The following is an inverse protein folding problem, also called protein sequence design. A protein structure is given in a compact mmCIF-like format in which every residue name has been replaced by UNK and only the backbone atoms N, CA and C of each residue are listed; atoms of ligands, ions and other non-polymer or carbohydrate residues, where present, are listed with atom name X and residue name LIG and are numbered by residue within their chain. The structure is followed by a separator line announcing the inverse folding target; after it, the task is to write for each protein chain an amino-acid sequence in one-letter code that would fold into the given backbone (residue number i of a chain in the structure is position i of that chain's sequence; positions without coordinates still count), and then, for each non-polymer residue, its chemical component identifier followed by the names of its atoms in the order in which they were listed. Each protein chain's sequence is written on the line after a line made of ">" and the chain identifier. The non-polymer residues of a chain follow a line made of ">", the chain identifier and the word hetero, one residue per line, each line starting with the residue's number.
data_IF_843830980642
#
_entry.id   IF_843830980642
#
_cell.length_a   1.000
_cell.length_b   1.000
_cell.length_c   1.000
_cell.angle_alpha   90.00
_cell.angle_beta   90.00
_cell.angle_gamma   90.00
#
_symmetry.space_group_name_H-M   'P 1'
#
loop_
_entity.id
_entity.type
_entity.pdbx_description
1 polymer ?
#
# COMPACT_ATOMS: atom_id res chain seq x y z
N UNK A 1 14.42 -1.48 -42.03
CA UNK A 1 14.72 -0.79 -40.85
C UNK A 1 13.19 0.24 -40.47
N UNK A 2 13.28 0.17 -39.00
CA UNK A 2 12.40 0.96 -38.09
C UNK A 2 11.68 2.09 -38.57
N UNK A 3 10.38 2.45 -39.00
CA UNK A 3 9.87 4.06 -39.42
C UNK A 3 10.52 4.90 -38.10
N UNK A 4 10.17 4.59 -37.08
CA UNK A 4 9.31 4.96 -35.84
C UNK A 4 11.13 5.41 -35.27
N UNK A 5 12.74 4.98 -35.55
CA UNK A 5 13.70 5.42 -35.17
C UNK A 5 13.74 6.79 -36.00
N UNK A 6 13.52 6.92 -37.19
CA UNK A 6 13.53 8.43 -37.63
C UNK A 6 13.01 9.76 -37.30
N UNK A 7 11.67 9.23 -36.61
CA UNK A 7 10.61 10.14 -36.23
C UNK A 7 11.25 10.41 -34.75
N UNK A 8 11.84 9.47 -33.70
CA UNK A 8 12.36 10.01 -32.64
C UNK A 8 13.66 10.40 -32.56
N UNK A 9 14.53 10.38 -33.79
CA UNK A 9 15.67 11.46 -33.98
C UNK A 9 15.08 12.44 -34.48
N UNK A 10 14.31 12.99 -34.87
CA UNK A 10 13.97 14.41 -35.26
C UNK A 10 13.30 14.75 -33.61
N UNK A 11 12.72 13.91 -33.16
CA UNK A 11 11.76 14.99 -31.95
C UNK A 11 13.12 14.96 -30.99
N UNK A 12 13.84 14.07 -30.99
CA UNK A 12 15.22 14.09 -29.96
C UNK A 12 16.22 15.63 -30.13
N UNK A 13 16.26 15.64 -31.93
CA UNK A 13 16.84 16.57 -32.15
C UNK A 13 18.52 17.06 -32.42
N UNK A 14 19.11 15.82 -32.50
CA UNK A 14 20.55 15.79 -32.26
C UNK A 14 21.10 15.50 -33.48
N UNK A 15 22.32 15.94 -33.57
CA UNK A 15 22.89 16.45 -34.59
C UNK A 15 24.36 15.25 -34.72
N UNK A 16 24.52 14.68 -33.84
CA UNK A 16 26.06 13.43 -33.86
C UNK A 16 25.56 12.52 -32.99
N UNK A 17 26.57 11.41 -32.67
CA UNK A 17 26.14 10.36 -32.05
C UNK A 17 26.51 10.46 -30.48
N UNK A 18 27.74 11.88 -29.98
CA UNK A 18 28.24 11.82 -29.09
C UNK A 18 26.91 12.47 -28.56
N UNK A 19 26.25 13.45 -28.90
CA UNK A 19 25.38 14.20 -28.34
C UNK A 19 24.08 13.33 -27.91
N UNK A 20 23.93 12.55 -28.71
CA UNK A 20 22.52 11.48 -28.66
C UNK A 20 23.64 10.02 -27.06
N UNK A 21 24.95 10.21 -27.44
CA UNK A 21 25.59 9.81 -25.98
C UNK A 21 25.07 10.37 -24.28
N UNK A 22 25.26 11.58 -25.07
CA UNK A 22 25.31 12.34 -23.61
C UNK A 22 23.74 12.70 -23.37
N UNK A 23 23.01 12.67 -24.39
CA UNK A 23 21.41 12.72 -23.15
C UNK A 23 21.07 11.25 -22.81
N UNK A 24 21.57 10.52 -23.24
CA UNK A 24 21.58 9.09 -22.83
C UNK A 24 21.88 8.94 -21.54
N UNK A 25 23.08 9.42 -21.19
CA UNK A 25 23.93 9.48 -20.18
C UNK A 25 23.12 10.11 -18.90
N UNK A 26 22.74 11.39 -19.43
CA UNK A 26 21.63 12.15 -18.14
C UNK A 26 20.65 11.58 -18.28
N UNK A 27 20.05 10.84 -19.10
CA UNK A 27 18.79 10.65 -18.85
C UNK A 27 18.47 9.04 -17.59
N UNK A 28 19.92 7.85 -18.00
CA UNK A 28 19.99 6.89 -17.37
C UNK A 28 20.76 7.70 -16.01
N UNK A 29 21.14 8.75 -15.43
CA UNK A 29 21.33 9.37 -14.17
C UNK A 29 19.80 10.09 -13.65
N UNK A 30 19.05 10.70 -14.49
CA UNK A 30 17.99 10.83 -14.22
C UNK A 30 16.88 9.63 -13.75
N UNK A 31 16.99 8.55 -13.71
CA UNK A 31 16.51 7.30 -14.11
C UNK A 31 16.90 6.81 -12.37
N UNK A 32 18.19 6.93 -12.45
CA UNK A 32 18.81 6.43 -11.25
C UNK A 32 18.68 6.92 -10.01
N UNK A 33 18.48 8.31 -10.03
CA UNK A 33 18.31 9.63 -9.05
C UNK A 33 17.17 9.54 -8.77
N UNK A 34 16.24 8.88 -9.90
CA UNK A 34 14.61 8.51 -9.26
C UNK A 34 14.14 7.53 -8.40
N UNK A 35 15.20 6.27 -8.99
CA UNK A 35 14.74 5.16 -8.27
C UNK A 35 15.15 5.66 -6.62
N UNK A 36 16.11 5.88 -6.76
CA UNK A 36 16.98 5.81 -5.18
C UNK A 36 16.04 7.12 -4.58
N UNK A 37 15.41 8.18 -5.16
CA UNK A 37 14.33 8.64 -4.67
C UNK A 37 13.16 7.93 -3.99
N UNK A 38 12.45 7.22 -4.93
CA UNK A 38 11.31 5.98 -4.15
C UNK A 38 11.89 5.42 -3.10
N UNK A 39 13.00 4.70 -3.46
CA UNK A 39 13.24 3.61 -2.11
C UNK A 39 13.49 5.14 -1.00
N UNK A 40 13.78 5.99 -1.13
CA UNK A 40 14.01 7.15 -0.12
C UNK A 40 12.79 7.51 0.35
N UNK A 41 11.82 7.50 -0.64
CA UNK A 41 10.67 8.34 0.16
C UNK A 41 9.45 7.17 1.32
N UNK A 42 8.90 7.90 1.43
CA UNK A 42 8.09 7.62 3.02
C UNK A 42 7.12 6.90 1.99
N UNK A 43 6.74 6.95 0.92
CA UNK A 43 5.30 6.69 0.62
C UNK A 43 5.37 5.37 0.37
N UNK A 44 6.94 5.06 -0.05
CA UNK A 44 7.15 2.95 -0.60
C UNK A 44 7.12 2.48 0.69
N UNK A 45 8.09 3.40 2.01
CA UNK A 45 8.05 2.71 2.55
C UNK A 45 6.85 2.43 3.90
N UNK A 46 5.99 3.52 3.71
CA UNK A 46 4.65 3.34 4.70
C UNK A 46 3.77 2.61 4.19
N UNK A 47 3.84 2.55 2.61
CA UNK A 47 2.92 1.10 1.85
C UNK A 47 3.16 0.16 2.35
N UNK A 48 4.59 -0.28 2.59
CA UNK A 48 5.31 -1.63 3.11
C UNK A 48 5.19 -1.82 4.46
N UNK A 49 5.37 -0.83 4.89
CA UNK A 49 4.71 -0.88 6.25
C UNK A 49 3.38 -1.31 6.75
N UNK A 50 2.31 -0.87 6.50
CA UNK A 50 1.34 -0.64 6.28
C UNK A 50 0.78 -2.43 5.85
N UNK A 51 1.50 -2.91 4.79
CA UNK A 51 1.37 -4.05 4.08
C UNK A 51 1.71 -5.47 5.00
N UNK A 52 2.99 -4.90 5.99
CA UNK A 52 3.76 -5.40 6.61
C UNK A 52 3.05 -5.89 8.47
N UNK A 53 2.39 -4.78 8.55
CA UNK A 53 1.23 -4.76 9.18
C UNK A 53 0.58 -5.68 9.73
N UNK A 54 -0.15 -5.51 8.45
CA UNK A 54 -1.48 -6.89 8.15
C UNK A 54 -1.24 -8.10 7.94
N UNK A 55 0.01 -8.60 7.26
CA UNK A 55 0.71 -10.11 7.11
C UNK A 55 0.78 -10.17 9.12
N UNK A 56 2.02 -9.51 9.72
CA UNK A 56 2.19 -9.61 11.44
C UNK A 56 0.76 -10.11 12.01
N UNK A 57 -0.49 -9.15 11.89
CA UNK A 57 -1.95 -9.18 12.45
C UNK A 57 -2.45 -10.77 12.12
N UNK A 58 -2.15 -10.87 10.91
CA UNK A 58 -3.20 -12.27 10.77
C UNK A 58 -2.16 -13.35 10.94
N UNK A 59 -0.61 -13.20 11.13
CA UNK A 59 0.25 -14.17 11.62
C UNK A 59 -0.13 -14.58 13.36
N UNK A 60 -0.84 -13.05 13.47
CA UNK A 60 -1.05 -13.68 15.28
C UNK A 60 -2.33 -13.75 15.71
N UNK A 61 -2.90 -14.08 14.40
CA UNK A 61 -4.36 -14.60 14.84
C UNK A 61 -5.32 -13.61 15.06
N UNK A 62 -5.65 -12.56 14.12
CA UNK A 62 -6.55 -11.76 14.47
C UNK A 62 -7.84 -12.41 13.59
N UNK A 63 -8.66 -12.12 14.44
CA UNK A 63 -10.01 -12.51 13.52
C UNK A 63 -10.84 -11.40 12.70
N UNK A 64 -11.30 -11.72 11.75
CA UNK A 64 -12.07 -10.76 10.56
C UNK A 64 -12.76 -9.64 11.72
N UNK A 65 -12.94 -9.48 13.36
CA UNK A 65 -14.13 -8.63 13.39
C UNK A 65 -12.65 -7.58 14.56
N UNK A 66 -11.70 -7.98 15.02
CA UNK A 66 -10.51 -7.30 15.43
C UNK A 66 -9.30 -6.73 14.11
N UNK A 67 -9.33 -7.17 13.35
CA UNK A 67 -7.78 -6.88 12.14
C UNK A 67 -7.62 -5.55 11.88
N UNK A 68 -8.69 -4.89 11.40
CA UNK A 68 -8.52 -3.51 11.32
C UNK A 68 -7.59 -2.61 12.34
N UNK A 69 -8.67 -2.88 13.77
CA UNK A 69 -8.62 -2.00 14.98
C UNK A 69 -7.00 -2.57 15.59
N UNK A 70 -6.56 -4.13 15.38
CA UNK A 70 -4.96 -4.85 15.22
C UNK A 70 -4.14 -4.31 14.78
N UNK A 71 -4.03 -3.94 13.35
CA UNK A 71 -3.47 -2.99 12.33
C UNK A 71 -3.20 -1.75 12.77
N UNK A 72 -4.12 -0.64 12.52
CA UNK A 72 -4.16 0.56 13.26
C UNK A 72 -3.23 0.79 14.43
N UNK A 73 -3.73 -0.33 15.24
CA UNK A 73 -2.86 -0.11 17.20
C UNK A 73 -1.16 -0.38 16.29
N UNK A 74 -1.30 -1.83 15.61
CA UNK A 74 0.44 -2.28 15.43
C UNK A 74 1.33 -0.96 14.39
N UNK A 75 0.02 -0.30 13.76
CA UNK A 75 0.66 1.13 13.13
C UNK A 75 1.35 2.12 13.93
N UNK A 76 0.29 2.18 14.58
CA UNK A 76 0.36 3.67 15.91
C UNK A 76 1.64 3.47 17.07
N UNK A 77 1.64 2.11 17.17
CA UNK A 77 3.06 1.52 18.29
C UNK A 77 4.53 1.80 17.81
N UNK A 78 4.58 1.88 16.43
CA UNK A 78 5.81 1.54 15.90
C UNK A 78 6.13 0.26 15.47
N UNK A 79 6.24 -0.61 16.75
CA UNK A 79 6.39 -1.72 16.61
C UNK A 79 5.29 -2.84 16.10
N UNK A 80 6.18 -3.20 14.70
CA UNK A 80 5.35 -4.18 13.91
C UNK A 80 5.95 -5.21 14.36
N UNK A 81 5.40 -6.18 15.53
CA UNK A 81 6.15 -7.86 15.63
C UNK A 81 5.54 -8.78 16.02
N UNK A 82 5.06 -9.87 15.92
CA UNK A 82 4.51 -10.73 16.03
C UNK A 82 4.12 -10.78 17.57
N UNK A 83 5.06 -10.56 18.48
CA UNK A 83 5.24 -10.88 19.74
C UNK A 83 4.00 -9.67 20.10
N UNK A 84 4.03 -8.95 19.11
CA UNK A 84 3.42 -7.50 20.12
C UNK A 84 1.77 -7.33 19.61
N UNK A 85 1.64 -8.11 18.42
CA UNK A 85 0.14 -7.98 17.97
C UNK A 85 -0.28 -9.11 18.69
N UNK A 86 0.10 -10.44 19.09
CA UNK A 86 -0.54 -11.32 19.99
C UNK A 86 -0.91 -10.28 21.32
N UNK A 87 -0.14 -9.58 21.83
CA UNK A 87 -0.22 -8.71 23.29
C UNK A 87 -1.55 -7.94 22.71
N UNK A 88 -1.67 -7.30 21.29
CA UNK A 88 -2.68 -6.60 21.48
C UNK A 88 -4.24 -6.96 21.14
N UNK A 89 -3.78 -8.15 20.43
CA UNK A 89 -5.18 -9.20 19.77
C UNK A 89 -5.77 -10.07 21.59
N UNK A 90 -4.87 -10.30 22.74
CA UNK A 90 -5.15 -10.54 24.06
C UNK A 90 -5.76 -9.64 24.33
N UNK A 91 -5.36 -8.40 24.62
CA UNK A 91 -6.14 -7.37 25.12
C UNK A 91 -7.58 -7.10 24.63
N UNK A 92 -7.25 -7.18 23.34
CA UNK A 92 -9.04 -6.93 22.46
C UNK A 92 -10.05 -7.97 22.65
N UNK A 93 -9.45 -9.36 22.93
CA UNK A 93 -10.56 -10.82 23.35
C UNK A 93 -10.83 -9.98 25.20
N UNK A 94 -9.86 -9.68 25.45
CA UNK A 94 -10.35 -9.15 27.11
C UNK A 94 -10.98 -8.52 27.00
N UNK A 95 -10.65 -7.42 26.29
CA UNK A 95 -11.84 -6.14 26.65
C UNK A 95 -13.15 -6.44 26.34
N UNK A 96 -13.59 -7.57 24.53
CA UNK A 96 -14.67 -7.94 24.46
C UNK A 96 -15.33 -9.22 25.16
N UNK A 97 -14.71 -9.83 26.10
CA UNK A 97 -14.90 -10.49 27.28
C UNK A 97 -15.18 -9.94 28.51
N UNK A 98 -14.66 -8.72 28.76
CA UNK A 98 -15.31 -8.53 30.20
C UNK A 98 -16.89 -8.10 30.36
N UNK A 99 -17.97 -8.50 30.61
CA UNK A 99 -18.88 -8.06 30.61
C UNK A 99 -19.53 -6.63 30.73
N UNK A 100 -19.90 -6.41 29.57
CA UNK A 100 -20.43 -5.67 29.04
C UNK A 100 -21.69 -5.39 30.36
N UNK A 101 -22.18 -4.24 31.09
CA UNK A 101 -23.26 -4.09 31.39
C UNK A 101 -24.46 -3.16 30.44
N UNK A 102 -25.52 -3.99 30.51
CA UNK A 102 -26.40 -3.92 29.80
C UNK A 102 -26.59 -2.74 28.95
N UNK A 103 -26.97 -2.46 27.63
CA UNK A 103 -27.48 -1.31 27.05
C UNK A 103 -28.03 -2.23 25.90
N UNK A 104 -29.08 -2.43 25.26
CA UNK A 104 -29.76 -3.26 24.14
C UNK A 104 -30.03 -1.98 23.13
N UNK A 105 -29.54 -2.53 21.93
CA UNK A 105 -30.43 -2.06 20.56
C UNK A 105 -29.91 -2.61 19.35
N UNK A 106 -31.14 -2.80 18.40
CA UNK A 106 -31.32 -3.75 17.62
C UNK A 106 -30.27 -3.94 16.81
N UNK A 107 -30.55 -5.27 16.32
CA UNK A 107 -30.03 -6.03 15.12
C UNK A 107 -30.11 -5.54 14.08
N UNK A 108 -29.27 -4.81 13.05
CA UNK A 108 -30.05 -4.42 11.89
C UNK A 108 -29.12 -5.60 10.97
N UNK A 109 -29.93 -6.29 10.33
CA UNK A 109 -30.24 -7.13 9.22
C UNK A 109 -29.32 -6.38 8.20
N UNK A 110 -28.53 -6.79 8.05
CA UNK A 110 -27.83 -6.01 6.63
C UNK A 110 -27.09 -7.35 5.93
N UNK A 111 -28.05 -7.11 4.67
CA UNK A 111 -28.11 -8.59 3.73
C UNK A 111 -26.67 -8.47 3.13
N UNK A 112 -25.72 -9.63 3.27
CA UNK A 112 -24.56 -9.38 2.80
C UNK A 112 -24.28 -9.93 1.10
N UNK A 113 -24.54 -8.44 0.12
CA UNK A 113 -23.72 -8.64 -1.30
C UNK A 113 -22.40 -9.51 -1.49
N UNK A 114 -22.60 -10.23 -2.38
CA UNK A 114 -20.74 -10.41 -2.79
C UNK A 114 -20.32 -9.58 -2.76
N UNK A 115 -19.36 -8.93 -2.23
CA UNK A 115 -18.20 -8.33 -2.53
C UNK A 115 -16.56 -8.75 -2.94
N UNK A 116 -16.24 -8.91 -4.32
CA UNK A 116 -15.05 -9.47 -4.71
C UNK A 116 -13.98 -8.30 -4.66
N UNK A 117 -12.73 -8.42 -3.90
CA UNK A 117 -11.53 -7.57 -3.98
C UNK A 117 -11.19 -7.64 -5.06
N UNK A 118 -11.32 -6.60 -5.97
CA UNK A 118 -10.45 -6.19 -7.29
C UNK A 118 -9.41 -5.51 -7.58
N UNK A 119 -8.10 -5.80 -7.60
CA UNK A 119 -7.46 -4.68 -7.92
C UNK A 119 -7.25 -4.32 -9.50
N UNK A 120 -7.87 -3.14 -9.74
CA UNK A 120 -7.52 -2.13 -10.66
C UNK A 120 -6.28 -1.68 -10.94
N UNK A 121 -5.33 -2.01 -11.92
CA UNK A 121 -4.01 -0.78 -11.95
C UNK A 121 -4.67 -0.12 -13.27
N UNK A 122 -4.35 1.27 -12.44
CA UNK A 122 -4.24 2.60 -13.80
C UNK A 122 -2.94 3.24 -13.14
N UNK A 123 -2.20 2.92 -14.54
CA UNK A 123 -0.69 3.96 -14.41
C UNK A 123 -0.27 4.04 -13.60
N UNK A 124 0.17 3.58 -12.40
CA UNK A 124 1.17 3.49 -11.57
C UNK A 124 1.46 3.94 -10.59
N UNK A 125 0.43 5.20 -10.14
CA UNK A 125 -0.06 5.57 -8.90
C UNK A 125 -1.22 4.64 -8.38
N UNK A 126 -0.74 4.93 -6.62
CA UNK A 126 -1.84 4.04 -5.98
C UNK A 126 -2.47 5.11 -5.63
N UNK A 127 -3.79 5.56 -6.55
CA UNK A 127 -4.81 5.98 -5.77
C UNK A 127 -5.44 4.95 -5.33
N UNK A 128 -5.50 4.87 -4.20
CA UNK A 128 -6.48 4.03 -3.49
C UNK A 128 -7.99 4.94 -2.88
N UNK A 129 -8.33 4.37 -3.69
CA UNK A 129 -9.94 5.55 -3.79
C UNK A 129 -10.71 4.60 -2.50
N UNK A 130 -10.10 4.91 -1.32
CA UNK A 130 -11.18 4.09 -0.17
C UNK A 130 -12.45 5.11 -0.16
N UNK A 131 -13.68 4.73 -0.48
CA UNK A 131 -14.80 5.72 -0.70
C UNK A 131 -15.55 4.46 -1.36
N UNK A 132 -16.92 4.70 -0.97
CA UNK A 132 -17.92 3.83 -1.36
C UNK A 132 -18.87 4.79 -2.25
N UNK A 133 -18.91 4.32 -3.90
CA UNK A 133 -19.80 4.81 -4.32
C UNK A 133 -21.07 3.87 -4.74
N UNK A 134 -22.15 4.40 -4.64
CA UNK A 134 -24.00 3.68 -4.52
C UNK A 134 -23.90 3.08 -6.04
#
# INVERSE_FOLDING_TARGET
>A
SNPTVGILHRILNVSSATELAEVMGAVGLAQNFSAIKALSTEGIQQGHMTLHARTVAMAAGATPEIYDEVVDQLIGSGEIKVWKAKEIVESLRSRKSAPAAKASAPEKETQKLPAGFGKIILFGEHAAVYGSHV
#
